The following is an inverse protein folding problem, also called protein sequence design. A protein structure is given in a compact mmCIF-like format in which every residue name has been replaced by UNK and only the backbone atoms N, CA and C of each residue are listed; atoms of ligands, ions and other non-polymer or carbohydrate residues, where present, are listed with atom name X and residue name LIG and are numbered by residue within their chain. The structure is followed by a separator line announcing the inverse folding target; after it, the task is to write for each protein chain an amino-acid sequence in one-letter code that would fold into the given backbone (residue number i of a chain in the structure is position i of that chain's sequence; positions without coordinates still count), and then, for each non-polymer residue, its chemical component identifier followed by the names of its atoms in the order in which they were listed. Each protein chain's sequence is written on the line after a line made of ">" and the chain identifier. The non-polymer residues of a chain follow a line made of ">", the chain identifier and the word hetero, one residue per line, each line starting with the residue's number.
data_IF_511763709827
#
_entry.id   IF_511763709827
#
_cell.length_a   1.000
_cell.length_b   1.000
_cell.length_c   1.000
_cell.angle_alpha   90.00
_cell.angle_beta   90.00
_cell.angle_gamma   90.00
#
_symmetry.space_group_name_H-M   'P 1'
#
loop_
_entity.id
_entity.type
_entity.pdbx_description
1 polymer ?
#
# COMPACT_ATOMS: atom_id res chain seq x y z
N UNK A 1 5.80 -34.66 -9.84
CA UNK A 1 5.25 -33.52 -10.41
C UNK A 1 4.42 -32.15 -9.36
N UNK A 2 3.07 -32.96 -8.80
CA UNK A 2 2.88 -31.73 -7.43
C UNK A 2 3.54 -31.63 -6.84
N UNK A 3 4.75 -32.23 -6.27
CA UNK A 3 4.82 -32.22 -4.97
C UNK A 3 6.40 -30.89 -5.49
N UNK A 4 6.74 -31.11 -6.51
CA UNK A 4 7.68 -29.54 -6.68
C UNK A 4 7.09 -28.49 -7.30
N UNK A 5 6.51 -28.62 -7.63
CA UNK A 5 5.43 -27.15 -7.56
C UNK A 5 5.20 -27.02 -6.26
N UNK A 6 4.68 -28.00 -5.18
CA UNK A 6 4.33 -27.11 -3.88
C UNK A 6 5.71 -26.82 -3.01
N UNK A 7 7.22 -27.43 -3.01
CA UNK A 7 8.26 -27.07 -3.13
C UNK A 7 8.37 -25.35 -3.48
N UNK A 8 8.69 -25.66 -4.94
CA UNK A 8 8.65 -24.36 -5.54
C UNK A 8 8.09 -22.75 -4.83
N UNK A 9 6.52 -23.48 -5.15
CA UNK A 9 5.34 -22.04 -4.15
C UNK A 9 5.98 -21.91 -2.51
N UNK A 10 6.41 -23.08 -2.06
CA UNK A 10 6.47 -22.98 -0.43
C UNK A 10 8.01 -22.43 -0.47
N UNK A 11 8.82 -22.45 -1.61
CA UNK A 11 10.32 -21.98 -1.32
C UNK A 11 9.95 -20.33 -1.73
N UNK A 12 9.68 -20.14 -2.53
CA UNK A 12 8.98 -18.29 -2.74
C UNK A 12 8.21 -17.92 -1.81
N UNK A 13 7.62 -18.63 -1.34
CA UNK A 13 5.88 -17.54 -0.29
C UNK A 13 7.78 -17.68 0.87
N UNK A 14 8.40 -18.72 1.21
CA UNK A 14 9.29 -18.40 2.47
C UNK A 14 10.43 -17.59 2.07
N UNK A 15 11.10 -16.92 1.03
CA UNK A 15 11.63 -16.11 0.42
C UNK A 15 10.91 -14.45 0.66
N UNK A 16 9.85 -14.62 0.07
CA UNK A 16 8.69 -13.66 0.46
C UNK A 16 8.51 -13.12 2.09
N UNK A 17 8.00 -14.61 2.47
CA UNK A 17 7.92 -13.96 4.20
C UNK A 17 8.98 -13.74 4.64
N UNK A 18 10.13 -14.21 4.47
CA UNK A 18 11.97 -13.78 4.68
C UNK A 18 12.21 -11.96 4.34
N UNK A 19 11.96 -12.01 3.23
CA UNK A 19 12.09 -10.39 2.89
C UNK A 19 11.23 -9.86 3.89
N UNK A 20 9.82 -9.99 3.81
CA UNK A 20 8.81 -9.46 4.25
C UNK A 20 8.98 -9.15 6.08
N UNK A 21 9.66 -10.30 6.87
CA UNK A 21 10.04 -10.53 7.91
C UNK A 21 11.09 -9.36 8.25
N UNK A 22 12.49 -9.57 7.11
CA UNK A 22 13.27 -8.35 7.13
C UNK A 22 12.77 -7.54 6.78
N UNK A 23 12.18 -6.76 6.23
CA UNK A 23 11.44 -5.35 6.09
C UNK A 23 10.54 -4.77 7.32
N UNK A 24 9.60 -5.86 8.09
CA UNK A 24 9.18 -6.13 9.29
C UNK A 24 9.91 -5.59 10.96
N UNK A 25 10.98 -6.25 10.21
CA UNK A 25 12.33 -6.37 11.52
C UNK A 25 12.59 -5.02 11.09
N UNK A 26 13.38 -4.39 10.31
CA UNK A 26 14.10 -3.49 10.23
C UNK A 26 13.14 -1.90 10.50
N UNK A 27 11.75 -2.34 10.14
CA UNK A 27 10.65 -1.03 10.54
C UNK A 27 10.57 -1.23 11.90
N UNK A 28 10.29 -2.13 12.35
CA UNK A 28 10.12 -2.75 14.34
C UNK A 28 11.54 -1.70 14.55
N UNK A 29 12.85 -2.01 14.41
CA UNK A 29 13.64 -1.61 15.10
C UNK A 29 14.02 -0.20 14.75
N UNK A 30 13.09 0.48 13.60
CA UNK A 30 13.16 1.93 13.41
C UNK A 30 11.91 2.89 14.38
N UNK A 31 11.54 1.93 14.39
CA UNK A 31 9.94 2.82 15.46
C UNK A 31 10.16 2.45 17.00
N UNK A 32 11.64 1.25 17.55
CA UNK A 32 11.61 1.22 18.69
C UNK A 32 12.82 2.40 18.75
N UNK A 33 13.89 2.73 17.96
CA UNK A 33 14.63 3.82 17.80
C UNK A 33 13.79 5.04 18.10
N UNK A 34 12.73 5.73 17.63
CA UNK A 34 12.09 6.70 17.51
C UNK A 34 11.41 6.62 18.73
N UNK A 35 11.07 5.93 19.43
CA UNK A 35 10.47 5.25 20.74
C UNK A 35 11.31 5.61 22.15
N UNK A 36 12.66 5.15 21.46
CA UNK A 36 13.63 5.43 22.97
C UNK A 36 14.51 6.93 22.78
N UNK A 37 14.13 7.12 21.21
CA UNK A 37 14.50 8.73 21.27
C UNK A 37 13.18 9.90 21.94
N UNK A 38 12.10 8.98 21.47
CA UNK A 38 11.18 10.23 22.46
C UNK A 38 11.46 10.29 23.65
N UNK A 39 11.39 8.87 24.71
CA UNK A 39 11.45 8.51 26.07
C UNK A 39 12.69 9.14 26.54
N UNK A 40 14.22 9.61 26.17
CA UNK A 40 15.44 10.23 26.23
C UNK A 40 14.97 11.73 26.31
N UNK A 41 13.93 12.08 24.94
CA UNK A 41 14.00 13.29 25.15
C UNK A 41 13.06 14.25 26.20
N UNK A 42 11.82 13.23 26.16
CA UNK A 42 10.79 13.71 27.30
C UNK A 42 11.95 13.22 28.58
N UNK A 43 12.94 12.34 28.60
CA UNK A 43 13.48 12.50 30.28
C UNK A 43 14.94 13.23 30.31
N UNK A 44 14.99 14.75 28.83
CA UNK A 44 15.66 15.44 28.84
C UNK A 44 14.96 16.63 29.60
N UNK A 45 13.57 16.34 28.92
CA UNK A 45 12.74 17.82 29.25
C UNK A 45 12.13 17.82 30.97
N UNK A 46 11.71 15.99 31.09
CA UNK A 46 11.45 16.24 32.66
C UNK A 46 12.94 16.95 33.56
N UNK A 47 13.98 16.90 33.22
CA UNK A 47 15.02 17.05 34.26
C UNK A 47 15.57 18.48 33.90
N UNK A 48 15.23 19.29 32.58
CA UNK A 48 15.03 20.46 32.01
C UNK A 48 13.72 20.98 33.38
N UNK A 49 12.80 20.35 33.65
CA UNK A 49 11.57 21.27 34.36
C UNK A 49 12.06 21.22 36.06
N UNK A 50 12.59 19.55 36.22
CA UNK A 50 13.77 19.73 37.67
C UNK A 50 14.55 21.00 38.00
N UNK A 51 15.12 21.46 37.40
CA UNK A 51 16.43 22.47 37.72
C UNK A 51 15.91 23.48 37.32
N UNK A 52 14.09 23.96 36.05
CA UNK A 52 13.48 25.26 36.44
C UNK A 52 12.71 25.44 37.94
N UNK A 53 11.95 24.14 38.64
CA UNK A 53 11.01 24.27 39.71
C UNK A 53 12.39 24.94 40.97
N UNK A 54 13.43 24.80 41.14
CA UNK A 54 14.46 25.65 41.59
C UNK A 54 14.87 27.44 41.74
N UNK A 55 13.95 27.93 40.50
CA UNK A 55 14.02 29.24 40.25
C UNK A 55 12.88 29.65 39.28
N UNK A 56 12.18 29.72 40.48
CA UNK A 56 10.86 30.98 40.41
C UNK A 56 9.88 31.37 41.40
N UNK A 57 9.69 31.86 42.24
CA UNK A 57 8.42 32.51 43.03
C UNK A 57 7.71 33.41 42.34
N UNK A 58 6.83 32.99 42.12
CA UNK A 58 5.56 33.92 42.19
C UNK A 58 5.37 35.01 41.03
N UNK A 59 3.81 35.01 40.20
CA UNK A 59 3.15 35.87 40.14
C UNK A 59 1.64 35.46 38.74
N UNK A 60 1.29 36.57 38.63
CA UNK A 60 -0.30 36.37 39.00
C UNK A 60 -1.08 35.96 37.89
N UNK A 61 -2.24 35.60 38.15
CA UNK A 61 -3.94 35.57 37.32
C UNK A 61 -4.07 36.84 36.52
N UNK A 62 -4.39 36.79 36.05
CA UNK A 62 -5.68 38.16 34.77
C UNK A 62 -6.00 36.96 33.97
N UNK A 63 -7.31 37.18 33.68
CA UNK A 63 -8.36 37.11 33.53
C UNK A 63 -9.34 37.40 32.03
N UNK A 64 -10.12 36.71 31.37
CA UNK A 64 -10.78 37.07 30.02
C UNK A 64 -10.65 37.83 28.70
N UNK A 65 -11.09 37.67 28.00
CA UNK A 65 -11.98 37.93 26.99
C UNK A 65 -11.95 36.68 25.50
N UNK A 66 -13.15 36.57 25.14
CA UNK A 66 -13.20 35.96 23.92
C UNK A 66 -12.77 37.24 22.26
N UNK A 67 -13.31 36.44 21.28
CA UNK A 67 -14.00 36.73 20.33
C UNK A 67 -13.84 35.75 18.94
N UNK A 68 -15.12 35.41 18.55
CA UNK A 68 -15.49 34.78 17.09
C UNK A 68 -14.25 34.22 15.88
N UNK A 69 -14.22 32.93 15.28
CA UNK A 69 -15.13 32.77 14.01
C UNK A 69 -15.21 33.50 12.94
N UNK A 70 -14.82 33.35 11.65
CA UNK A 70 -15.70 32.99 10.44
C UNK A 70 -15.02 32.55 9.41
N UNK A 71 -15.87 31.68 9.38
CA UNK A 71 -15.36 30.27 8.53
C UNK A 71 -14.79 30.54 6.76
N UNK A 72 -13.79 29.17 7.02
CA UNK A 72 -13.97 28.65 5.29
C UNK A 72 -14.57 26.87 5.00
N UNK A 73 -15.41 26.71 4.43
CA UNK A 73 -16.25 26.04 3.98
C UNK A 73 -14.84 25.27 2.72
N UNK A 74 -14.30 24.39 2.31
CA UNK A 74 -14.06 23.40 1.54
C UNK A 74 -13.98 22.09 1.73
N UNK A 75 -15.58 21.91 1.18
CA UNK A 75 -15.52 20.38 0.66
C UNK A 75 -14.78 19.65 -0.74
N UNK A 76 -13.95 18.36 -0.18
CA UNK A 76 -13.19 17.83 -1.21
C UNK A 76 -13.67 16.69 -0.87
N UNK A 77 -15.09 15.82 -1.37
CA UNK A 77 -15.17 14.72 -2.24
C UNK A 77 -14.57 14.11 -3.22
N UNK A 78 -12.89 13.43 -2.74
CA UNK A 78 -11.96 12.93 -3.81
C UNK A 78 -12.39 11.23 -3.94
N UNK A 79 -13.82 11.15 -5.02
CA UNK A 79 -13.91 10.50 -5.26
C UNK A 79 -13.82 9.92 -7.07
N UNK A 80 -12.27 9.79 -6.74
CA UNK A 80 -11.43 9.59 -7.84
C UNK A 80 -12.66 8.17 -8.47
N UNK A 81 -13.37 7.53 -9.47
CA UNK A 81 -13.76 7.23 -10.18
C UNK A 81 -12.32 6.69 -10.56
N UNK A 82 -11.91 4.93 -10.23
CA UNK A 82 -11.09 4.14 -10.25
C UNK A 82 -12.17 3.10 -11.44
N UNK A 83 -11.49 2.83 -12.85
CA UNK A 83 -12.76 2.37 -13.33
C UNK A 83 -13.29 0.96 -12.97
N UNK A 84 -14.73 1.02 -13.19
CA UNK A 84 -15.12 -0.15 -13.08
C UNK A 84 -14.56 -1.08 -13.13
N UNK A 85 -15.34 -2.11 -12.29
CA UNK A 85 -15.26 -3.42 -11.78
C UNK A 85 -15.82 -4.22 -13.38
N UNK A 86 -14.82 -4.98 -14.03
CA UNK A 86 -15.31 -5.51 -15.03
C UNK A 86 -16.13 -6.60 -14.75
N UNK A 87 -17.33 -6.39 -15.08
CA UNK A 87 -18.39 -7.64 -14.82
C UNK A 87 -17.82 -9.09 -15.24
N UNK A 88 -18.28 -9.85 -15.15
CA UNK A 88 -18.07 -11.46 -15.06
C UNK A 88 -18.69 -11.51 -16.74
N UNK A 89 -18.70 -10.98 -17.55
CA UNK A 89 -18.55 -10.67 -18.52
C UNK A 89 -18.04 -10.71 -20.03
N UNK A 90 -17.65 -11.77 -20.51
CA UNK A 90 -16.82 -11.95 -21.86
C UNK A 90 -15.21 -11.70 -21.49
N UNK A 91 -14.37 -12.98 -20.83
CA UNK A 91 -13.06 -13.27 -20.95
C UNK A 91 -13.44 -13.54 -22.71
N UNK A 92 -12.66 -12.22 -23.27
CA UNK A 92 -12.26 -12.23 -24.44
C UNK A 92 -10.82 -13.25 -24.48
N UNK A 93 -10.88 -14.16 -24.43
CA UNK A 93 -9.37 -14.66 -24.29
C UNK A 93 -8.41 -13.96 -25.63
N UNK A 94 -7.77 -13.27 -25.15
CA UNK A 94 -6.82 -12.15 -25.64
C UNK A 94 -5.91 -13.44 -26.80
N UNK A 95 -5.80 -13.44 -27.52
CA UNK A 95 -5.22 -14.34 -28.12
C UNK A 95 -3.99 -14.80 -28.53
N UNK A 96 -3.13 -15.43 -28.26
CA UNK A 96 -1.66 -15.14 -28.59
C UNK A 96 -1.04 -15.52 -30.23
N UNK A 97 -0.80 -14.25 -30.54
CA UNK A 97 -0.30 -14.38 -32.03
C UNK A 97 1.54 -14.66 -32.23
N UNK A 98 2.26 -14.67 -31.45
CA UNK A 98 3.38 -15.26 -31.13
C UNK A 98 4.24 -15.05 -30.08
N UNK A 99 4.95 -16.72 -29.48
CA UNK A 99 5.88 -16.43 -28.32
C UNK A 99 7.05 -17.31 -29.07
N UNK A 100 7.88 -16.53 -28.32
CA UNK A 100 9.66 -16.57 -28.13
C UNK A 100 10.59 -16.83 -27.34
N UNK A 101 10.84 -17.81 -27.16
CA UNK A 101 11.92 -17.60 -25.75
C UNK A 101 12.99 -17.24 -25.85
N UNK A 102 13.17 -15.82 -24.89
CA UNK A 102 14.19 -14.96 -25.23
C UNK A 102 15.34 -15.24 -24.30
N UNK A 103 15.25 -16.01 -23.16
CA UNK A 103 16.03 -16.30 -22.42
C UNK A 103 16.03 -17.31 -21.37
N UNK A 104 17.17 -18.31 -21.50
CA UNK A 104 17.22 -19.29 -20.44
C UNK A 104 18.20 -18.73 -19.12
N UNK A 105 17.80 -19.47 -17.82
CA UNK A 105 18.19 -18.50 -16.55
C UNK A 105 18.60 -19.96 -15.70
N UNK A 106 19.63 -20.42 -15.45
CA UNK A 106 20.03 -21.12 -14.26
C UNK A 106 19.72 -20.72 -13.15
N UNK A 107 18.84 -22.22 -12.24
CA UNK A 107 18.46 -21.40 -11.02
C UNK A 107 18.29 -22.85 -10.08
N UNK A 108 19.54 -23.27 -9.49
CA UNK A 108 20.02 -24.07 -8.53
C UNK A 108 20.17 -25.42 -9.98
N UNK A 109 19.52 -26.40 -9.48
CA UNK A 109 19.95 -27.51 -10.13
C UNK A 109 18.95 -27.53 -11.63
N UNK A 110 18.11 -26.63 -11.92
CA UNK A 110 16.95 -25.79 -12.77
C UNK A 110 17.62 -25.11 -13.78
N UNK A 111 16.68 -25.08 -15.27
CA UNK A 111 16.83 -23.80 -15.98
C UNK A 111 15.39 -23.15 -16.04
N UNK A 112 14.83 -22.01 -16.13
CA UNK A 112 14.10 -21.23 -15.74
C UNK A 112 14.00 -20.50 -17.43
N UNK A 113 13.31 -21.06 -18.04
CA UNK A 113 12.83 -20.25 -19.54
C UNK A 113 11.64 -19.16 -19.26
N UNK A 114 12.11 -18.39 -19.99
CA UNK A 114 12.08 -16.65 -19.72
C UNK A 114 11.23 -16.63 -21.53
N UNK A 115 9.85 -16.37 -21.49
CA UNK A 115 9.46 -16.30 -22.94
C UNK A 115 8.67 -14.69 -23.10
N UNK A 116 8.92 -14.36 -24.21
CA UNK A 116 7.89 -13.29 -24.97
C UNK A 116 6.94 -13.76 -25.35
N UNK A 117 5.41 -13.57 -25.28
CA UNK A 117 4.01 -13.43 -25.69
C UNK A 117 4.20 -12.15 -25.82
N UNK A 118 3.48 -12.18 -27.27
CA UNK A 118 2.58 -11.22 -28.13
C UNK A 118 1.17 -11.62 -28.55
N UNK A 119 0.65 -10.75 -27.87
CA UNK A 119 -0.93 -10.62 -28.27
C UNK A 119 -1.42 -9.93 -29.39
N UNK A 120 -2.83 -10.85 -30.02
CA UNK A 120 -3.60 -9.91 -30.98
C UNK A 120 -3.75 -8.46 -30.53
N UNK A 121 -4.23 -8.07 -29.32
CA UNK A 121 -4.95 -7.08 -28.38
C UNK A 121 -3.32 -5.66 -28.72
N UNK A 122 -2.10 -5.83 -28.71
CA UNK A 122 -0.80 -5.11 -28.49
C UNK A 122 -0.03 -5.86 -27.96
N UNK A 123 -0.83 -6.21 -26.58
CA UNK A 123 -0.17 -6.58 -25.15
C UNK A 123 1.06 -7.51 -25.59
N UNK A 124 1.67 -7.59 -24.28
CA UNK A 124 3.27 -8.24 -24.11
C UNK A 124 3.51 -8.76 -22.80
N UNK A 125 3.84 -10.48 -22.66
CA UNK A 125 3.94 -10.87 -21.51
C UNK A 125 5.39 -11.02 -21.72
N UNK A 126 6.50 -11.03 -20.98
CA UNK A 126 7.72 -11.21 -20.66
C UNK A 126 8.18 -12.35 -19.33
N UNK A 127 7.69 -13.86 -19.57
CA UNK A 127 8.08 -14.42 -17.88
C UNK A 127 7.63 -15.60 -18.28
N UNK A 128 8.34 -16.26 -17.11
CA UNK A 128 8.33 -17.67 -16.95
C UNK A 128 6.57 -18.40 -17.46
N UNK A 129 6.68 -19.89 -17.69
CA UNK A 129 5.32 -20.25 -17.76
C UNK A 129 5.51 -21.80 -17.47
N UNK A 130 4.12 -22.29 -17.00
CA UNK A 130 3.94 -23.73 -16.11
C UNK A 130 2.39 -23.97 -16.89
N UNK A 131 2.86 -25.30 -17.83
CA UNK A 131 1.72 -25.73 -18.53
C UNK A 131 1.08 -24.99 -19.69
N UNK A 132 1.66 -24.20 -20.09
CA UNK A 132 1.24 -23.06 -20.93
C UNK A 132 0.33 -21.62 -20.23
N UNK A 133 0.64 -21.61 -19.14
CA UNK A 133 -0.16 -20.56 -18.65
C UNK A 133 1.26 -19.80 -17.87
N UNK A 134 0.97 -18.59 -18.07
CA UNK A 134 1.58 -17.54 -17.15
C UNK A 134 1.75 -18.03 -15.90
N UNK A 135 2.80 -18.24 -14.95
CA UNK A 135 2.80 -18.74 -14.12
C UNK A 135 4.79 -18.20 -13.37
N UNK A 136 4.91 -17.60 -12.36
CA UNK A 136 6.30 -17.31 -11.62
C UNK A 136 6.44 -15.80 -12.04
N UNK A 137 7.32 -14.93 -12.15
CA UNK A 137 7.88 -14.49 -12.34
C UNK A 137 7.50 -13.26 -13.90
N UNK A 138 7.03 -12.57 -14.07
CA UNK A 138 7.09 -11.72 -15.30
C UNK A 138 6.53 -10.36 -15.24
N UNK A 139 6.59 -9.73 -16.34
CA UNK A 139 6.41 -8.47 -16.95
C UNK A 139 5.04 -9.06 -17.63
N UNK A 140 4.10 -8.11 -17.66
CA UNK A 140 2.88 -7.80 -18.66
C UNK A 140 2.84 -6.31 -18.94
N UNK A 141 3.15 -6.15 -20.21
CA UNK A 141 2.55 -4.47 -21.27
C UNK A 141 1.38 -4.98 -22.00
N UNK A 142 0.96 -3.98 -21.19
CA UNK A 142 -0.70 -3.38 -21.94
C UNK A 142 -0.14 -2.38 -23.05
N UNK A 143 -1.56 -2.40 -24.31
CA UNK A 143 -1.30 -1.69 -24.99
C UNK A 143 -1.55 -0.60 -25.24
N UNK A 144 -2.12 -0.07 -24.19
CA UNK A 144 -2.82 1.13 -23.22
C UNK A 144 -1.58 1.79 -22.22
N UNK A 145 -0.02 1.36 -22.18
CA UNK A 145 0.78 1.73 -21.41
C UNK A 145 0.80 1.53 -20.46
N UNK A 146 0.43 0.48 -19.79
CA UNK A 146 0.20 -0.04 -17.91
C UNK A 146 1.09 -1.14 -18.28
N UNK A 147 1.24 -1.29 -16.88
CA UNK A 147 2.69 -2.49 -16.50
C UNK A 147 2.48 -2.92 -15.68
N UNK A 148 2.38 -4.52 -15.74
CA UNK A 148 2.59 -5.08 -14.46
C UNK A 148 3.88 -5.63 -14.21
N UNK A 149 4.34 -5.56 -13.04
CA UNK A 149 5.70 -6.81 -12.97
C UNK A 149 5.32 -7.07 -11.31
N UNK A 150 5.66 -8.90 -11.55
CA UNK A 150 5.51 -9.20 -10.77
C UNK A 150 4.79 -10.66 -11.07
N UNK A 151 4.71 -11.78 -9.85
CA UNK A 151 4.29 -12.93 -9.86
C UNK A 151 3.11 -13.58 -10.37
N UNK A 152 2.51 -13.90 -11.24
CA UNK A 152 1.71 -14.88 -11.93
C UNK A 152 1.61 -16.38 -11.26
N UNK A 153 0.37 -16.70 -11.37
CA UNK A 153 -0.57 -18.12 -11.33
C UNK A 153 -1.67 -18.61 -11.60
N UNK A 154 -1.50 -19.80 -12.41
CA UNK A 154 -2.48 -19.81 -13.45
C UNK A 154 -3.11 -18.83 -14.99
N UNK A 155 -2.18 -17.85 -15.51
CA UNK A 155 -2.62 -16.99 -16.18
C UNK A 155 -2.97 -15.62 -15.52
N UNK A 156 -3.28 -15.56 -14.06
CA UNK A 156 -3.24 -14.34 -13.35
C UNK A 156 -2.78 -13.69 -12.49
N UNK A 157 -2.63 -12.82 -12.39
CA UNK A 157 -2.08 -11.72 -11.34
C UNK A 157 -1.97 -12.37 -10.01
N UNK A 158 -0.84 -12.21 -9.07
CA UNK A 158 -0.92 -13.28 -8.18
C UNK A 158 0.01 -12.88 -7.29
N UNK A 159 0.08 -13.26 -5.59
CA UNK A 159 1.28 -12.72 -5.03
C UNK A 159 1.85 -11.38 -4.73
N UNK A 160 3.01 -11.09 -5.31
CA UNK A 160 3.90 -9.74 -4.78
C UNK A 160 4.37 -9.47 -6.42
N UNK A 161 3.25 -8.13 -6.52
CA UNK A 161 3.54 -7.17 -7.67
C UNK A 161 3.25 -6.14 -7.76
N UNK A 162 3.84 -4.84 -8.98
CA UNK A 162 4.16 -4.06 -8.92
C UNK A 162 3.47 -3.89 -9.94
N UNK A 163 2.13 -2.49 -9.92
CA UNK A 163 1.02 -2.05 -10.96
C UNK A 163 1.48 -0.64 -11.16
N UNK A 164 1.95 -0.20 -12.67
CA UNK A 164 1.91 1.31 -13.12
C UNK A 164 0.83 1.25 -14.08
N UNK A 165 -0.26 2.27 -13.52
CA UNK A 165 -1.55 2.99 -13.72
C UNK A 165 -1.51 3.55 -15.16
N UNK A 166 -2.43 4.03 -16.04
CA UNK A 166 -2.78 4.74 -17.47
C UNK A 166 -3.19 6.05 -16.12
N UNK A 167 -2.36 7.03 -16.29
CA UNK A 167 -2.98 8.34 -15.40
C UNK A 167 -1.55 8.41 -14.30
N UNK A 168 -0.53 7.44 -14.26
CA UNK A 168 0.70 7.64 -13.16
C UNK A 168 0.41 7.40 -11.92
N UNK A 169 -1.09 6.52 -11.24
CA UNK A 169 -0.39 5.71 -9.92
C UNK A 169 0.38 4.71 -9.73
N UNK A 170 0.36 4.33 -9.05
CA UNK A 170 1.34 2.92 -8.52
C UNK A 170 1.21 2.29 -7.95
N UNK A 171 0.29 1.37 -7.68
CA UNK A 171 0.23 0.03 -6.69
C UNK A 171 1.97 -0.88 -6.71
N UNK A 172 1.90 -0.99 -5.37
CA UNK A 172 3.12 -1.77 -4.91
C UNK A 172 2.58 -2.83 -3.74
N UNK A 173 2.31 -4.20 -3.71
CA UNK A 173 2.08 -4.98 -2.80
C UNK A 173 1.06 -6.16 -2.78
N UNK A 174 0.74 -7.31 -2.42
CA UNK A 174 -0.13 -8.29 -2.75
C UNK A 174 -1.29 -8.51 -3.68
N UNK A 175 -1.27 -9.59 -4.52
CA UNK A 175 -2.38 -9.91 -5.30
C UNK A 175 -2.88 -10.66 -5.22
N UNK A 176 -3.92 -11.28 -5.24
CA UNK A 176 -4.81 -12.70 -5.16
C UNK A 176 -5.79 -12.42 -6.04
N UNK A 177 -5.41 -13.45 -7.62
CA UNK A 177 -6.13 -13.84 -8.51
C UNK A 177 -6.83 -12.44 -9.74
N UNK A 178 -5.97 -11.44 -9.57
CA UNK A 178 -6.09 -10.37 -10.57
C UNK A 178 -6.87 -9.24 -9.57
N UNK A 179 -7.10 -9.32 -8.15
CA UNK A 179 -7.13 -8.15 -7.47
C UNK A 179 -6.45 -7.63 -6.02
N UNK A 180 -6.06 -6.75 -5.79
CA UNK A 180 -5.11 -5.85 -4.75
C UNK A 180 -5.16 -6.80 -3.48
N UNK A 181 -5.18 -7.06 -3.30
CA UNK A 181 -5.42 -7.89 -1.75
C UNK A 181 -4.39 -7.86 -0.62
N UNK A 182 -4.29 -8.34 1.11
CA UNK A 182 -3.17 -8.23 1.59
C UNK A 182 -2.77 -6.61 1.51
N UNK A 183 -1.08 -6.57 2.38
CA UNK A 183 -0.76 -5.53 2.17
C UNK A 183 0.13 -4.80 0.69
N UNK A 184 -0.32 -3.46 0.98
CA UNK A 184 -0.05 -2.38 0.02
C UNK A 184 0.28 -1.24 0.43
N UNK A 185 1.11 -0.37 -0.89
CA UNK A 185 1.30 0.97 -0.89
C UNK A 185 0.67 0.88 -2.35
N UNK A 186 -0.12 2.19 -2.17
CA UNK A 186 -0.19 2.64 -3.61
C UNK A 186 -0.53 4.03 -3.28
N UNK A 187 0.33 4.79 -4.50
CA UNK A 187 0.54 6.05 -4.81
C UNK A 187 0.09 6.64 -6.11
N UNK A 188 -0.54 7.96 -5.69
CA UNK A 188 -2.00 8.19 -6.42
C UNK A 188 -0.94 9.09 -7.37
N UNK A 189 -1.25 9.48 -8.47
CA UNK A 189 -0.89 10.39 -9.23
C UNK A 189 -1.14 12.10 -9.11
N UNK A 190 -2.03 12.01 -8.05
CA UNK A 190 -2.02 13.24 -7.85
C UNK A 190 -1.14 14.12 -6.31
N UNK A 191 -0.33 12.78 -5.68
CA UNK A 191 0.69 13.00 -4.94
C UNK A 191 0.56 12.47 -3.28
N UNK A 192 -1.21 12.02 -3.27
CA UNK A 192 -1.26 11.24 -2.02
C UNK A 192 -1.27 9.78 -2.20
N UNK A 193 -0.73 9.25 -0.91
CA UNK A 193 -0.44 7.87 -0.58
C UNK A 193 -1.29 7.34 0.34
N UNK A 194 -1.55 5.86 0.07
CA UNK A 194 -1.84 5.57 0.62
C UNK A 194 -0.99 3.72 1.31
N UNK A 195 -0.95 3.48 2.49
CA UNK A 195 -0.20 2.06 2.80
C UNK A 195 -1.36 1.35 4.04
N UNK A 196 -1.43 0.39 3.65
CA UNK A 196 -2.18 -0.40 4.26
C UNK A 196 -2.80 -1.59 3.90
N UNK A 197 -4.04 -2.58 4.24
CA UNK A 197 -4.42 -3.75 3.66
C UNK A 197 -5.82 -2.89 2.50
N UNK A 198 -5.84 -4.13 1.91
CA UNK A 198 -6.74 -4.04 0.56
C UNK A 198 -7.29 -5.91 0.84
N UNK A 199 -8.24 -5.49 0.47
CA UNK A 199 -9.41 -6.23 0.14
C UNK A 199 -10.11 -6.17 -1.05
N UNK A 200 -10.33 -6.93 -2.08
CA UNK A 200 -10.74 -7.01 -3.47
C UNK A 200 -10.75 -5.23 -4.23
N UNK A 201 -9.31 -5.08 -4.27
CA UNK A 201 -9.13 -3.49 -4.46
C UNK A 201 -9.25 -2.47 -3.79
N UNK A 202 -10.10 -2.79 -2.77
CA UNK A 202 -10.37 -1.79 -1.99
C UNK A 202 -9.73 -1.42 -0.72
N UNK A 203 -9.72 -0.64 -0.14
CA UNK A 203 -8.80 -0.22 1.48
C UNK A 203 -9.50 -0.83 2.50
N UNK A 204 -8.74 -1.80 2.99
CA UNK A 204 -9.58 -2.23 4.30
C UNK A 204 -8.67 -2.79 5.22
N UNK A 205 -9.20 -2.64 6.32
CA UNK A 205 -8.25 -3.25 7.96
C UNK A 205 -7.65 -1.93 8.44
N UNK A 206 -6.23 -2.16 8.69
CA UNK A 206 -5.55 -1.16 9.22
C UNK A 206 -4.91 -0.38 8.08
N UNK A 207 -4.67 1.09 7.88
CA UNK A 207 -3.40 1.54 7.15
C UNK A 207 -3.65 3.51 7.44
N UNK A 208 -2.69 3.45 6.83
CA UNK A 208 -2.30 5.01 6.94
C UNK A 208 -2.51 5.77 5.14
N UNK A 209 -3.42 6.85 5.34
CA UNK A 209 -3.44 7.56 4.16
C UNK A 209 -2.78 9.04 4.36
N UNK A 210 -1.54 9.20 3.62
CA UNK A 210 -0.45 10.54 3.78
C UNK A 210 -1.10 11.29 2.41
N UNK A 211 -2.01 12.36 2.78
CA UNK A 211 -2.40 13.50 2.14
C UNK A 211 -1.28 14.38 1.46
N UNK A 212 -1.35 14.94 0.39
CA UNK A 212 -0.33 15.80 -0.72
C UNK A 212 -0.09 16.92 0.10
N UNK A 213 -1.75 17.46 1.11
CA UNK A 213 -1.13 18.53 1.47
C UNK A 213 -0.79 18.86 2.92
N UNK A 214 -0.24 17.60 3.16
CA UNK A 214 0.57 17.03 4.49
C UNK A 214 -0.38 16.69 5.36
N UNK A 215 -1.62 16.04 5.71
CA UNK A 215 -2.33 15.73 6.26
C UNK A 215 -2.56 14.34 6.57
N UNK A 216 -2.20 13.55 7.61
CA UNK A 216 -2.35 11.95 7.65
C UNK A 216 -3.40 11.44 8.47
N UNK A 217 -4.19 10.54 7.87
CA UNK A 217 -5.04 9.91 8.78
C UNK A 217 -4.40 8.27 8.97
N UNK A 218 -4.62 8.17 10.27
CA UNK A 218 -4.04 6.53 10.56
C UNK A 218 -5.58 5.81 11.01
N UNK A 219 -5.46 4.67 10.64
CA UNK A 219 -7.14 4.48 11.36
C UNK A 219 -7.45 2.94 10.78
N UNK A 220 -9.00 2.37 11.11
CA UNK A 220 -9.40 1.71 10.68
C UNK A 220 -10.60 1.93 9.19
N UNK A 221 -9.84 0.71 7.87
CA UNK A 221 -10.50 1.32 6.47
C UNK A 221 -11.70 -0.18 6.04
N UNK A 222 -12.59 0.58 6.03
CA UNK A 222 -13.33 -0.76 5.29
C UNK A 222 -13.92 -0.58 3.53
N UNK A 223 -13.97 -1.45 3.04
CA UNK A 223 -14.41 -0.87 1.47
C UNK A 223 -13.60 0.59 1.24
N UNK A 224 -12.91 0.75 1.41
CA UNK A 224 -12.34 1.97 1.17
C UNK A 224 -12.83 3.54 1.82
N UNK A 225 -13.15 2.99 2.68
CA UNK A 225 -13.22 4.17 3.52
C UNK A 225 -13.34 4.11 4.77
N UNK A 226 -12.91 5.48 5.75
CA UNK A 226 -12.44 5.29 7.06
C UNK A 226 -13.40 4.53 8.09
N UNK A 227 -13.40 3.53 8.54
CA UNK A 227 -14.37 2.82 9.15
C UNK A 227 -14.22 2.07 10.36
N UNK A 228 -14.22 2.88 11.71
CA UNK A 228 -13.80 2.26 13.09
C UNK A 228 -12.64 3.55 13.49
N UNK A 229 -11.64 2.99 14.88
CA UNK A 229 -11.19 3.83 15.61
C UNK A 229 -9.62 4.51 14.27
N UNK A 230 -9.48 5.63 14.69
CA UNK A 230 -8.37 6.25 13.66
C UNK A 230 -8.69 8.08 13.85
N UNK A 231 -7.17 7.83 13.83
CA UNK A 231 -6.23 9.24 14.07
C UNK A 231 -6.12 10.32 12.98
N UNK A 232 -6.62 11.74 12.36
CA UNK A 232 -6.02 12.73 12.02
C UNK A 232 -5.18 13.45 12.38
N UNK A 233 -4.05 13.14 11.81
CA UNK A 233 -2.96 14.62 11.86
C UNK A 233 -3.37 15.64 10.72
N UNK A 234 -3.72 17.01 11.12
CA UNK A 234 -3.21 17.82 9.69
C UNK A 234 -1.87 18.40 9.80
N UNK A 235 -1.47 18.99 8.43
CA UNK A 235 -0.29 19.61 8.59
C UNK A 235 -0.19 20.90 9.87
N UNK A 236 -0.90 21.80 9.68
CA UNK A 236 -0.66 22.52 11.37
C UNK A 236 -0.98 21.84 12.42
N UNK A 237 -0.77 20.87 13.17
CA UNK A 237 -0.60 20.01 14.07
C UNK A 237 -1.83 19.74 15.02
N UNK A 238 -2.83 20.25 14.16
CA UNK A 238 -4.35 19.97 15.29
C UNK A 238 -4.31 18.32 15.09
N UNK A 239 -4.74 17.33 16.06
CA UNK A 239 -4.80 16.32 16.18
C UNK A 239 -6.54 15.63 16.43
N UNK A 240 -7.31 14.87 15.71
CA UNK A 240 -8.20 14.48 16.04
C UNK A 240 -8.45 13.28 15.99
N UNK A 241 -8.99 12.43 17.10
CA UNK A 241 -9.01 10.98 17.67
C UNK A 241 -10.76 10.75 17.83
N UNK A 242 -10.73 9.37 16.60
CA UNK A 242 -12.22 9.63 17.26
C UNK A 242 -12.91 7.79 16.51
N UNK A 243 -14.14 7.42 16.63
CA UNK A 243 -14.75 6.22 15.87
C UNK A 243 -15.21 7.22 14.51
N UNK A 244 -14.50 6.64 13.09
CA UNK A 244 -15.15 6.44 11.88
C UNK A 244 -16.27 5.99 11.47
N UNK A 245 -17.40 6.47 10.45
CA UNK A 245 -18.04 5.84 9.51
C UNK A 245 -18.08 5.98 8.69
N UNK A 246 -18.08 5.55 7.60
CA UNK A 246 -17.87 5.83 6.04
C UNK A 246 -17.80 7.03 6.06
N UNK A 247 -16.11 7.87 6.18
CA UNK A 247 -15.52 8.79 5.90
C UNK A 247 -15.93 10.31 7.52
N UNK A 248 -16.48 9.78 7.96
CA UNK A 248 -17.73 11.05 9.48
C UNK A 248 -16.85 10.78 10.53
N UNK A 249 -16.31 11.28 10.86
CA UNK A 249 -16.21 11.59 12.59
C UNK A 249 -17.43 11.53 12.92
N UNK A 250 -17.56 10.24 14.34
CA UNK A 250 -18.81 10.68 15.32
C UNK A 250 -19.01 11.14 16.18
N UNK A 251 -19.96 11.82 16.23
CA UNK A 251 -19.53 12.80 17.51
C UNK A 251 -19.69 11.75 19.19
N UNK A 252 -19.15 12.31 20.04
CA UNK A 252 -19.13 11.86 21.28
C UNK A 252 -20.88 12.36 22.03
#
# INVERSE_FOLDING_TARGET
>A
MSDQIQEYKACWKQAVDAAEKELIQLYSQYLQSDQELLKENLQKYNQQDKRNEVQNESCPQDNINNDEEEDQQDQMGHQSNIATSTTKEDFVVNQEIKRELIREVPFKDEILYIYRITYQNGDVYEGELLNDLKDGLGTYYYENGEKYDGLFSEDLIHGYGKYFFIGGHKYEGDWYQGEKFGMGILDFSTGDRYIGGFYKDAFDGEGTFEYKNGDVFKGQWKKGKKNGPGEMRYKDKRVVIGEWIDDELQPF
#
